data_IF_963678479012
#
_entry.id   IF_963678479012
#
_cell.length_a   1.000
_cell.length_b   1.000
_cell.length_c   1.000
_cell.angle_alpha   90.00
_cell.angle_beta   90.00
_cell.angle_gamma   90.00
#
_symmetry.space_group_name_H-M   'P 1'
#
loop_
_entity.id
_entity.type
_entity.pdbx_description
1 polymer ?
#
# COMPACT_ATOMS: atom_id res chain seq x y z
N UNK A 1 -11.46 -37.60 -24.56
CA UNK A 1 -12.48 -36.33 -24.03
C UNK A 1 -13.09 -36.54 -23.35
N UNK A 2 -13.58 -36.15 -22.23
CA UNK A 2 -14.42 -34.98 -21.60
C UNK A 2 -13.42 -33.53 -20.90
N UNK A 3 -14.29 -32.81 -21.19
CA UNK A 3 -14.17 -31.13 -20.70
C UNK A 3 -14.11 -31.04 -19.51
N UNK A 4 -13.29 -30.45 -18.34
CA UNK A 4 -13.45 -30.14 -17.19
C UNK A 4 -13.02 -28.11 -17.31
N UNK A 5 -13.93 -27.77 -17.69
CA UNK A 5 -13.68 -26.31 -17.58
C UNK A 5 -13.98 -25.60 -15.97
N UNK A 6 -13.07 -25.40 -15.66
CA UNK A 6 -13.08 -24.64 -14.30
C UNK A 6 -12.74 -23.18 -14.48
N UNK A 7 -13.76 -22.66 -14.45
CA UNK A 7 -13.54 -21.02 -14.26
C UNK A 7 -13.03 -20.90 -12.75
N UNK A 8 -11.60 -20.74 -13.00
CA UNK A 8 -11.32 -20.10 -11.70
C UNK A 8 -11.25 -19.13 -11.78
N UNK A 9 -12.43 -17.78 -11.39
CA UNK A 9 -12.64 -16.31 -11.10
C UNK A 9 -12.23 -16.58 -9.56
N UNK A 10 -11.04 -16.77 -9.10
CA UNK A 10 -10.92 -16.96 -8.01
C UNK A 10 -10.23 -15.58 -8.07
N UNK A 11 -11.02 -14.48 -7.00
CA UNK A 11 -11.02 -13.23 -6.99
C UNK A 11 -9.06 -12.80 -6.99
N UNK A 12 -8.84 -11.55 -7.32
CA UNK A 12 -7.63 -11.25 -6.98
C UNK A 12 -7.58 -10.92 -5.51
N UNK A 13 -6.75 -11.65 -4.68
CA UNK A 13 -6.34 -11.35 -3.28
C UNK A 13 -4.82 -10.64 -3.87
N UNK A 14 -5.28 -9.14 -4.14
CA UNK A 14 -4.40 -8.29 -3.94
C UNK A 14 -4.07 -7.66 -3.04
N UNK A 15 -3.37 -8.52 -2.17
CA UNK A 15 -2.64 -8.21 -1.14
C UNK A 15 -1.54 -8.99 -0.70
N UNK A 16 -0.77 -9.66 -1.69
CA UNK A 16 0.68 -9.55 -1.59
C UNK A 16 1.14 -8.59 -1.54
N UNK A 17 1.28 -7.11 -0.67
CA UNK A 17 2.00 -6.78 -0.29
C UNK A 17 2.28 -6.87 1.19
N UNK A 18 2.51 -7.49 1.73
CA UNK A 18 3.64 -7.38 3.02
C UNK A 18 4.53 -6.43 3.12
N UNK A 19 3.84 -5.07 3.07
CA UNK A 19 4.75 -4.05 3.47
C UNK A 19 5.57 -4.40 4.51
N UNK A 20 6.53 -5.16 3.96
CA UNK A 20 7.88 -5.36 5.50
C UNK A 20 8.69 -3.65 5.38
N UNK A 21 8.54 -2.83 6.10
CA UNK A 21 9.51 -1.89 6.50
C UNK A 21 9.67 -1.51 7.76
N UNK A 22 11.10 -2.44 7.70
CA UNK A 22 11.30 -2.63 9.55
C UNK A 22 12.77 -1.40 9.31
N UNK A 23 12.67 -0.13 8.10
CA UNK A 23 13.51 0.59 8.45
C UNK A 23 13.02 1.92 7.25
N UNK A 24 11.73 1.90 7.11
CA UNK A 24 11.01 2.74 6.04
C UNK A 24 9.70 3.55 7.00
N UNK A 25 9.32 4.41 7.10
CA UNK A 25 8.27 4.65 7.17
C UNK A 25 7.06 4.79 6.16
N UNK A 26 5.86 4.67 6.32
CA UNK A 26 5.15 4.36 5.76
C UNK A 26 3.87 5.43 5.34
N UNK A 27 3.33 6.47 4.48
CA UNK A 27 2.53 7.14 4.60
C UNK A 27 1.37 6.59 4.64
N UNK A 28 0.16 6.56 5.52
CA UNK A 28 -1.30 5.54 5.30
C UNK A 28 -1.78 6.10 4.23
N UNK A 29 -1.86 7.32 3.74
CA UNK A 29 -3.01 7.71 2.90
C UNK A 29 -2.58 7.51 1.78
N UNK A 30 -1.05 7.70 1.40
CA UNK A 30 -1.24 7.51 -0.42
C UNK A 30 -0.38 6.15 -0.71
N UNK A 31 0.49 5.71 0.70
CA UNK A 31 1.23 4.66 0.35
C UNK A 31 2.87 4.76 0.48
N UNK A 32 3.01 5.80 -0.10
CA UNK A 32 4.49 6.48 0.15
C UNK A 32 5.20 6.17 1.19
N UNK A 33 6.82 5.41 0.52
CA UNK A 33 6.81 5.09 1.67
C UNK A 33 8.68 5.47 1.96
N UNK A 34 9.22 6.32 2.67
CA UNK A 34 10.35 7.25 2.89
C UNK A 34 10.83 6.26 4.14
N UNK A 35 12.48 6.66 3.83
CA UNK A 35 13.51 5.80 4.59
C UNK A 35 13.91 6.65 6.05
N UNK A 36 13.41 8.22 5.36
CA UNK A 36 13.50 9.51 6.68
C UNK A 36 12.02 9.60 7.60
N UNK A 37 11.75 9.69 8.65
CA UNK A 37 10.83 10.18 9.30
C UNK A 37 10.13 11.45 9.31
N UNK A 38 10.95 12.38 8.65
CA UNK A 38 11.17 13.97 8.88
C UNK A 38 10.55 14.37 7.82
N UNK A 39 11.05 13.32 6.22
CA UNK A 39 10.36 13.32 5.11
C UNK A 39 9.15 12.99 4.98
N UNK A 40 8.44 12.10 5.56
CA UNK A 40 6.79 11.81 6.08
C UNK A 40 6.15 12.72 6.60
N UNK A 41 6.85 13.13 7.27
CA UNK A 41 6.27 14.88 8.29
C UNK A 41 6.13 15.67 7.33
N UNK A 42 7.02 16.45 6.20
CA UNK A 42 6.79 17.09 5.71
C UNK A 42 5.90 16.48 4.14
N UNK A 43 6.11 15.47 3.55
CA UNK A 43 5.34 14.41 2.68
C UNK A 43 3.95 14.24 3.13
N UNK A 44 3.16 14.20 4.48
CA UNK A 44 1.65 14.68 4.64
C UNK A 44 1.34 16.08 5.25
N UNK A 45 2.27 16.65 5.56
CA UNK A 45 1.95 18.36 5.51
C UNK A 45 1.67 18.98 4.08
N UNK A 46 2.64 18.62 3.18
CA UNK A 46 2.62 18.96 1.78
C UNK A 46 1.21 18.39 0.76
N UNK A 47 1.09 17.26 1.14
CA UNK A 47 0.26 16.17 0.14
C UNK A 47 -0.62 16.11 0.98
N UNK A 48 -0.91 15.93 2.04
CA UNK A 48 -1.77 15.71 3.38
C UNK A 48 -2.56 16.84 4.13
N UNK A 49 -2.45 17.63 3.52
CA UNK A 49 -3.10 19.44 4.46
C UNK A 49 -4.33 18.71 5.11
N UNK A 50 -5.17 17.97 4.78
CA UNK A 50 -6.65 18.15 5.24
C UNK A 50 -6.75 16.76 6.44
N UNK A 51 -5.35 16.30 6.85
CA UNK A 51 -4.88 15.56 8.12
C UNK A 51 -4.62 15.85 9.29
N UNK A 52 -4.64 17.52 9.14
CA UNK A 52 -4.06 18.33 10.41
C UNK A 52 -5.09 19.19 11.13
N UNK A 53 -6.41 18.68 10.28
CA UNK A 53 -7.33 19.47 10.71
C UNK A 53 -8.25 19.20 12.49
#
# INVERSE_FOLDING_TARGET
MPKSNRNNRSHAKSQRQRSTPERSFVCLVCTLQLPVLEAIKQHVRANHPNLYT
#
